data_IF_951752115884
#
_entry.id   IF_951752115884
#
_cell.length_a   1.000
_cell.length_b   1.000
_cell.length_c   1.000
_cell.angle_alpha   90.00
_cell.angle_beta   90.00
_cell.angle_gamma   90.00
#
_symmetry.space_group_name_H-M   'P 1'
#
loop_
_entity.id
_entity.type
_entity.pdbx_description
1 polymer ?
#
# COMPACT_ATOMS: atom_id res chain seq x y z
N UNK A 1 -49.89 15.41 -27.25
CA UNK A 1 -48.51 14.37 -27.93
C UNK A 1 -47.39 15.01 -27.75
N UNK A 2 -47.27 16.18 -27.80
CA UNK A 2 -45.88 17.11 -27.62
C UNK A 2 -45.29 17.00 -25.64
N UNK A 3 -46.11 17.01 -24.96
CA UNK A 3 -45.61 16.27 -23.59
C UNK A 3 -45.08 14.95 -23.21
N UNK A 4 -45.81 14.04 -23.92
CA UNK A 4 -45.05 12.52 -24.12
C UNK A 4 -43.49 12.28 -24.98
N UNK A 5 -43.51 13.13 -25.73
CA UNK A 5 -42.43 12.98 -26.33
C UNK A 5 -41.39 13.68 -25.46
N UNK A 6 -41.50 14.43 -25.03
CA UNK A 6 -40.23 15.21 -23.93
C UNK A 6 -40.17 14.71 -22.66
N UNK A 7 -40.91 13.58 -22.26
CA UNK A 7 -41.15 12.59 -21.13
C UNK A 7 -40.47 11.30 -21.99
N UNK A 8 -40.23 10.93 -23.26
CA UNK A 8 -39.66 9.90 -23.94
C UNK A 8 -38.22 10.42 -24.35
N UNK A 9 -37.90 11.34 -24.13
CA UNK A 9 -36.39 12.24 -24.23
C UNK A 9 -35.72 12.14 -22.84
N UNK A 10 -36.32 12.46 -22.12
CA UNK A 10 -35.72 12.50 -20.80
C UNK A 10 -35.87 11.02 -20.14
N UNK A 11 -35.79 10.27 -20.29
CA UNK A 11 -35.93 8.68 -20.35
C UNK A 11 -34.43 8.33 -21.18
N UNK A 12 -34.84 8.50 -22.55
CA UNK A 12 -33.17 8.44 -23.06
C UNK A 12 -32.27 9.20 -22.53
N UNK A 13 -32.41 10.13 -22.04
CA UNK A 13 -31.32 10.74 -21.35
C UNK A 13 -30.41 10.08 -20.49
N UNK A 14 -31.30 9.62 -19.30
CA UNK A 14 -30.99 8.98 -18.19
C UNK A 14 -30.11 7.73 -18.38
N UNK A 15 -30.35 6.63 -19.51
CA UNK A 15 -30.12 5.48 -19.95
C UNK A 15 -28.51 5.57 -20.52
N UNK A 16 -28.08 7.35 -20.55
CA UNK A 16 -26.49 7.21 -20.80
C UNK A 16 -25.32 7.44 -19.92
N UNK A 17 -25.91 7.24 -18.15
CA UNK A 17 -25.02 6.95 -17.54
C UNK A 17 -24.37 5.74 -17.45
N UNK A 18 -23.22 5.51 -18.30
CA UNK A 18 -22.36 4.41 -18.06
C UNK A 18 -21.90 4.19 -16.83
N UNK A 19 -22.12 3.04 -16.69
CA UNK A 19 -21.14 2.66 -14.92
C UNK A 19 -20.02 2.74 -15.35
N UNK A 20 -19.14 3.62 -14.58
CA UNK A 20 -17.92 4.00 -14.19
C UNK A 20 -17.26 2.42 -14.17
N UNK A 21 -16.73 1.78 -15.29
CA UNK A 21 -15.75 0.24 -15.05
C UNK A 21 -14.64 0.44 -13.88
N UNK A 22 -15.42 0.20 -12.83
CA UNK A 22 -14.44 -0.24 -12.12
C UNK A 22 -13.70 -1.34 -12.01
N UNK A 23 -12.24 -0.81 -12.59
CA UNK A 23 -11.23 -2.05 -12.60
C UNK A 23 -11.13 -2.54 -11.74
N UNK A 24 -11.27 -4.29 -12.38
CA UNK A 24 -11.23 -5.31 -11.62
C UNK A 24 -9.91 -5.35 -10.79
N UNK A 25 -9.54 -5.36 -9.71
CA UNK A 25 -7.85 -5.33 -9.15
C UNK A 25 -7.83 -7.25 -9.98
N UNK A 26 -6.15 -7.10 -10.47
CA UNK A 26 -6.24 -8.48 -10.70
C UNK A 26 -5.33 -9.44 -9.24
N UNK A 27 -6.23 -10.22 -9.13
CA UNK A 27 -5.62 -11.38 -8.26
C UNK A 27 -4.20 -11.80 -7.45
N UNK A 28 -3.44 -11.81 -8.92
CA UNK A 28 -1.77 -12.30 -8.38
C UNK A 28 -1.05 -10.77 -7.86
N UNK A 29 -1.67 -9.64 -8.48
CA UNK A 29 -1.32 -8.30 -7.64
C UNK A 29 -2.02 -8.31 -6.13
N UNK A 30 -2.77 -8.91 -5.71
CA UNK A 30 -3.08 -8.87 -4.64
C UNK A 30 -2.41 -9.31 -4.14
N UNK A 31 -1.83 -10.79 -4.31
CA UNK A 31 -0.93 -11.96 -3.92
C UNK A 31 0.16 -11.50 -3.32
N UNK A 32 0.80 -10.87 -3.91
CA UNK A 32 2.35 -10.34 -4.37
C UNK A 32 2.78 -9.17 -3.40
N UNK A 33 1.36 -8.37 -2.39
CA UNK A 33 1.62 -7.90 -1.30
C UNK A 33 2.11 -8.63 -0.14
N UNK A 34 3.17 -8.26 0.39
CA UNK A 34 3.56 -8.61 1.51
C UNK A 34 3.67 -7.99 2.33
N UNK A 35 2.65 -7.99 3.82
CA UNK A 35 2.67 -7.68 5.66
C UNK A 35 3.45 -8.12 6.05
N UNK A 36 4.07 -6.77 6.76
CA UNK A 36 5.39 -7.37 8.36
C UNK A 36 4.02 -6.54 9.30
N UNK A 37 4.20 -7.80 10.37
CA UNK A 37 3.47 -6.93 11.45
C UNK A 37 4.39 -6.81 12.51
N UNK A 38 4.25 -5.84 13.07
CA UNK A 38 4.92 -4.80 14.05
C UNK A 38 4.61 -5.18 15.52
N UNK A 39 5.40 -4.78 16.67
CA UNK A 39 5.09 -5.72 18.12
C UNK A 39 4.26 -4.34 18.51
N UNK A 40 3.15 -4.85 19.29
CA UNK A 40 1.65 -3.85 19.75
C UNK A 40 2.10 -2.93 20.41
N UNK A 41 1.41 -1.74 20.76
CA UNK A 41 1.70 -0.72 21.51
C UNK A 41 0.57 -0.98 22.59
N UNK A 42 0.76 -0.27 23.73
CA UNK A 42 -0.16 -0.38 24.65
C UNK A 42 -0.10 -1.71 25.50
N UNK A 43 0.98 -2.83 25.17
CA UNK A 43 1.32 -3.19 26.46
C UNK A 43 2.53 -3.30 27.11
N UNK A 44 3.31 -2.51 26.82
CA UNK A 44 5.12 -2.57 27.05
C UNK A 44 5.50 -2.63 28.80
N UNK A 45 4.50 -2.65 29.84
CA UNK A 45 4.90 -3.42 30.86
C UNK A 45 4.53 -5.09 30.76
N UNK A 46 3.98 -5.21 29.59
CA UNK A 46 3.72 -6.86 29.64
C UNK A 46 4.10 -7.63 28.61
N UNK A 47 5.86 -7.77 28.44
CA UNK A 47 6.47 -7.87 27.06
C UNK A 47 6.22 -9.75 26.58
N UNK A 48 5.54 -10.07 27.17
CA UNK A 48 5.02 -11.83 27.19
C UNK A 48 3.78 -11.28 25.89
N UNK A 49 2.89 -10.85 26.67
CA UNK A 49 1.64 -10.21 25.85
C UNK A 49 1.83 -9.49 24.44
N UNK A 50 2.23 -8.76 24.44
CA UNK A 50 2.85 -8.00 23.32
C UNK A 50 3.67 -9.23 22.49
N UNK A 51 4.32 -10.27 22.36
CA UNK A 51 4.88 -11.01 21.78
C UNK A 51 3.53 -12.12 21.67
N UNK A 52 2.75 -12.34 22.13
CA UNK A 52 2.05 -13.63 21.89
C UNK A 52 1.05 -12.74 21.02
N UNK A 53 0.51 -11.69 21.32
CA UNK A 53 -0.22 -10.52 20.41
C UNK A 53 0.82 -10.78 18.71
N UNK A 54 1.44 -10.65 19.06
CA UNK A 54 2.48 -10.06 17.39
C UNK A 54 2.41 -11.52 16.77
N UNK A 55 2.63 -12.55 17.53
CA UNK A 55 2.22 -13.84 17.25
C UNK A 55 1.14 -14.49 16.16
N UNK A 56 -0.11 -14.02 17.26
CA UNK A 56 -0.83 -14.17 16.12
C UNK A 56 -1.26 -13.30 15.22
N UNK A 57 -1.23 -12.10 14.78
CA UNK A 57 -0.95 -11.14 14.00
C UNK A 57 -0.19 -11.51 12.56
N UNK A 58 0.87 -12.05 13.04
CA UNK A 58 1.29 -12.58 11.92
C UNK A 58 1.28 -13.53 10.97
N UNK A 59 0.55 -14.70 12.08
CA UNK A 59 0.13 -16.31 11.87
C UNK A 59 -1.13 -15.84 10.80
N UNK A 60 -2.62 -14.65 11.19
CA UNK A 60 -3.44 -14.00 10.79
C UNK A 60 -2.68 -13.77 9.41
N UNK A 61 -1.63 -13.03 9.03
CA UNK A 61 -0.84 -12.27 7.76
C UNK A 61 -1.00 -13.24 6.94
N UNK A 62 -0.16 -14.57 7.56
CA UNK A 62 0.51 -15.92 7.09
C UNK A 62 -0.55 -16.30 6.45
N UNK A 63 -1.94 -16.74 6.82
CA UNK A 63 -3.25 -17.50 7.04
C UNK A 63 -3.99 -16.48 5.87
N UNK A 64 -3.73 -15.69 5.29
CA UNK A 64 -4.65 -14.68 4.30
C UNK A 64 -3.62 -14.20 3.05
N UNK A 65 -2.38 -14.42 3.16
CA UNK A 65 -1.19 -14.16 1.84
C UNK A 65 0.40 -14.71 2.73
N UNK A 66 1.39 -13.50 2.06
CA UNK A 66 2.69 -13.75 2.89
C UNK A 66 2.71 -12.95 3.45
N UNK A 67 3.16 -13.50 4.92
CA UNK A 67 3.76 -12.47 5.88
C UNK A 67 5.16 -12.60 6.02
N UNK A 68 5.75 -11.61 5.99
CA UNK A 68 7.57 -11.28 6.02
C UNK A 68 7.78 -10.43 7.26
N UNK A 69 9.56 -10.18 7.41
CA UNK A 69 10.07 -9.91 8.43
C UNK A 69 10.41 -8.31 8.05
N UNK A 70 10.45 -8.13 7.07
CA UNK A 70 10.77 -6.69 6.48
C UNK A 70 9.85 -6.36 5.25
N UNK A 71 8.89 -5.33 5.37
CA UNK A 71 8.05 -4.97 3.98
C UNK A 71 7.85 -3.66 4.25
N UNK A 72 7.23 -2.79 3.25
CA UNK A 72 6.90 -1.43 2.93
C UNK A 72 5.42 -1.57 3.66
N UNK A 73 4.67 -2.69 3.89
CA UNK A 73 3.73 -2.75 4.31
C UNK A 73 3.60 -3.12 5.79
N UNK A 74 3.16 -2.09 6.85
CA UNK A 74 3.20 -2.64 7.98
C UNK A 74 1.41 -3.07 8.79
N UNK A 75 1.20 -3.95 9.19
CA UNK A 75 0.17 -4.06 10.43
C UNK A 75 0.49 -3.71 11.64
N UNK A 76 0.16 -2.65 11.60
CA UNK A 76 -0.05 -2.09 13.14
C UNK A 76 -0.74 -1.84 14.33
N UNK A 77 -0.69 -2.62 15.40
CA UNK A 77 -1.97 -2.56 16.39
C UNK A 77 -1.46 -1.71 17.93
N UNK A 78 -2.70 -1.09 17.82
CA UNK A 78 -2.47 -0.62 19.72
C UNK A 78 -3.39 -0.71 20.34
N UNK A 79 -3.33 -1.47 21.52
CA UNK A 79 -4.42 -1.72 22.69
C UNK A 79 -4.52 -0.98 23.78
N UNK A 80 -5.66 -0.74 24.05
CA UNK A 80 -5.78 0.17 25.56
C UNK A 80 -7.34 -0.56 25.53
N UNK A 81 -7.02 -0.25 27.34
CA UNK A 81 -7.67 -0.64 28.71
C UNK A 81 -8.85 0.35 28.70
N UNK A 82 -10.24 -0.49 27.90
CA UNK A 82 -11.31 0.32 28.15
C UNK A 82 -12.21 -0.08 29.68
N UNK A 83 -11.75 -1.11 30.60
CA UNK A 83 -12.45 -1.09 31.49
C UNK A 83 -11.78 -2.02 32.27
N UNK A 84 -11.12 -1.93 34.17
CA UNK A 84 -11.02 -2.88 35.02
C UNK A 84 -11.96 -3.22 35.86
N UNK A 85 -12.73 -4.33 36.17
CA UNK A 85 -14.05 -4.82 36.91
C UNK A 85 -13.09 -5.86 38.06
N UNK A 86 -13.33 -5.68 39.23
CA UNK A 86 -13.46 -7.06 39.96
C UNK A 86 -15.01 -7.52 40.70
N UNK A 87 -14.58 -8.87 40.43
CA UNK A 87 -16.11 -9.29 40.35
C UNK A 87 -16.35 -9.46 42.32
N UNK A 88 -17.17 -9.36 42.82
CA UNK A 88 -17.71 -9.28 44.29
C UNK A 88 -18.30 -10.98 44.71
N UNK A 89 -17.03 -11.67 44.54
CA UNK A 89 -17.35 -13.70 44.33
C UNK A 89 -16.17 -13.58 45.62
N UNK A 90 -15.89 -14.83 45.59
CA UNK A 90 -14.84 -15.67 46.54
C UNK A 90 -14.92 -16.99 45.73
N UNK A 91 -13.39 -17.14 44.80
CA UNK A 91 -12.75 -16.07 44.56
C UNK A 91 -13.22 -14.89 44.18
N UNK A 92 -12.09 -13.96 44.50
CA UNK A 92 -12.56 -12.69 43.42
C UNK A 92 -11.87 -12.56 41.85
N UNK A 93 -12.80 -12.43 41.14
CA UNK A 93 -12.06 -12.40 39.92
C UNK A 93 -11.87 -10.70 39.24
N UNK A 94 -10.70 -10.76 38.38
CA UNK A 94 -10.25 -9.53 37.62
C UNK A 94 -11.03 -9.66 36.16
N UNK A 95 -12.02 -8.63 35.86
CA UNK A 95 -12.39 -8.52 34.20
C UNK A 95 -11.51 -7.39 34.06
N UNK A 96 -10.86 -7.47 32.58
CA UNK A 96 -10.65 -6.58 32.13
C UNK A 96 -10.50 -6.71 30.12
N UNK A 97 -11.46 -5.74 30.00
CA UNK A 97 -12.09 -5.27 28.68
C UNK A 97 -10.89 -4.38 28.14
N UNK A 98 -10.65 -4.49 26.61
CA UNK A 98 -9.40 -4.16 25.82
C UNK A 98 -10.33 -3.64 24.26
N UNK A 99 -10.02 -2.65 24.28
CA UNK A 99 -9.62 -2.68 22.39
C UNK A 99 -8.86 -2.50 21.97
N UNK A 100 -8.89 -3.17 20.76
CA UNK A 100 -7.25 -3.49 19.71
C UNK A 100 -7.77 -2.28 18.34
N UNK A 101 -6.75 -1.78 18.09
CA UNK A 101 -6.86 -1.19 16.85
C UNK A 101 -6.28 -1.39 16.18
N UNK A 102 -6.03 -2.00 14.80
CA UNK A 102 -4.85 -2.35 13.67
C UNK A 102 -5.48 -1.44 12.87
N UNK A 103 -4.20 -1.13 12.16
CA UNK A 103 -3.93 -0.07 11.10
C UNK A 103 -2.68 -0.93 10.21
N UNK A 104 -3.43 -1.57 8.88
CA UNK A 104 -2.31 -1.37 7.52
C UNK A 104 -2.10 -0.13 6.86
N UNK A 105 -0.78 0.24 7.09
CA UNK A 105 -0.30 1.36 6.67
C UNK A 105 1.15 1.38 5.66
N UNK A 106 1.66 2.18 4.90
CA UNK A 106 2.69 2.53 4.39
C UNK A 106 3.78 2.73 5.28
N UNK A 107 4.95 2.33 5.41
CA UNK A 107 6.03 2.98 6.15
C UNK A 107 6.96 4.04 5.71
N UNK A 108 6.83 4.35 4.21
CA UNK A 108 7.64 5.33 3.29
C UNK A 108 6.85 6.05 3.36
N UNK A 109 5.29 6.42 2.39
CA UNK A 109 4.34 7.47 2.21
C UNK A 109 3.77 7.52 4.13
N UNK A 110 3.87 6.93 4.54
CA UNK A 110 3.51 7.20 6.14
C UNK A 110 1.75 7.21 6.26
N UNK A 111 1.20 6.71 4.94
CA UNK A 111 -0.32 6.13 5.16
C UNK A 111 -0.93 4.98 5.36
N UNK A 112 -2.28 5.73 6.33
CA UNK A 112 -3.03 4.35 6.51
C UNK A 112 -4.19 3.79 5.37
N UNK A 113 -3.63 3.06 5.30
CA UNK A 113 -4.17 2.63 3.87
C UNK A 113 -6.34 1.75 4.19
N UNK A 114 -5.90 1.00 5.23
CA UNK A 114 -6.85 0.25 6.22
C UNK A 114 -7.16 0.10 7.80
N UNK A 115 -7.85 0.25 8.08
CA UNK A 115 -8.39 0.03 9.89
C UNK A 115 -9.26 -1.42 10.21
N UNK A 116 -9.10 -1.59 11.48
CA UNK A 116 -10.02 -2.13 11.97
C UNK A 116 -9.72 -2.45 13.66
N UNK A 117 -11.25 -2.10 14.48
CA UNK A 117 -11.21 -1.92 15.78
C UNK A 117 -11.96 -3.52 16.07
N UNK A 118 -11.81 -3.75 17.71
CA UNK A 118 -12.72 -4.99 17.87
C UNK A 118 -11.98 -4.75 19.25
N UNK A 119 -13.51 -5.17 20.23
CA UNK A 119 -12.91 -5.35 21.84
C UNK A 119 -12.48 -6.91 22.43
N UNK A 120 -11.88 -6.99 23.05
CA UNK A 120 -11.75 -8.29 23.58
C UNK A 120 -11.87 -7.84 24.98
N UNK A 121 -12.15 -9.26 25.39
CA UNK A 121 -12.22 -9.92 27.16
C UNK A 121 -11.50 -10.84 28.33
N UNK A 122 -11.11 -10.40 29.14
CA UNK A 122 -10.75 -11.66 29.64
C UNK A 122 -10.90 -11.46 31.53
N UNK A 123 -10.90 -12.21 31.70
CA UNK A 123 -11.03 -13.15 33.35
C UNK A 123 -10.00 -13.70 33.91
N UNK A 124 -9.45 -13.38 35.33
CA UNK A 124 -8.94 -14.52 35.92
C UNK A 124 -8.54 -13.62 37.39
N UNK A 125 -8.14 -14.16 37.73
CA UNK A 125 -7.76 -14.04 39.13
C UNK A 125 -6.69 -12.81 39.74
N UNK A 126 -6.19 -12.29 38.15
CA UNK A 126 -5.31 -10.97 38.69
C UNK A 126 -5.62 -10.29 37.25
N UNK A 127 -4.94 -9.11 37.06
CA UNK A 127 -5.69 -8.37 36.27
C UNK A 127 -4.66 -8.28 34.96
N UNK A 128 -3.06 -8.98 35.63
CA UNK A 128 -2.24 -9.59 34.53
C UNK A 128 -2.60 -10.72 33.66
N UNK A 129 -3.45 -11.50 34.33
CA UNK A 129 -3.83 -12.84 33.92
C UNK A 129 -5.24 -12.53 33.36
N UNK A 130 -5.85 -11.76 33.60
CA UNK A 130 -7.01 -10.72 32.87
C UNK A 130 -6.35 -10.69 31.31
N UNK A 131 -5.63 -9.78 31.43
CA UNK A 131 -5.02 -8.61 30.15
C UNK A 131 -4.78 -9.81 29.30
N UNK A 132 -3.69 -11.08 29.45
CA UNK A 132 -3.13 -12.14 29.02
C UNK A 132 -4.38 -13.06 28.32
N UNK A 133 -5.37 -13.45 29.09
CA UNK A 133 -6.78 -14.26 28.69
C UNK A 133 -7.45 -13.55 27.67
N UNK A 134 -7.37 -12.21 27.93
CA UNK A 134 -8.15 -11.13 26.44
C UNK A 134 -7.66 -11.40 25.56
N UNK A 135 -6.15 -10.90 25.34
CA UNK A 135 -4.93 -11.17 24.17
C UNK A 135 -5.24 -12.88 23.76
N UNK A 136 -5.07 -14.00 24.61
CA UNK A 136 -5.55 -15.01 23.88
C UNK A 136 -6.61 -15.44 23.35
N UNK A 137 -7.55 -14.78 23.77
CA UNK A 137 -9.23 -14.96 23.03
C UNK A 137 -8.49 -14.60 21.53
N UNK A 138 -7.72 -13.54 21.21
CA UNK A 138 -7.48 -13.49 19.58
C UNK A 138 -7.09 -14.86 19.16
N UNK A 139 -7.87 -15.36 17.97
CA UNK A 139 -7.44 -16.47 16.92
C UNK A 139 -6.79 -15.97 15.90
N UNK A 140 -5.76 -16.37 15.54
CA UNK A 140 -5.36 -16.22 13.70
C UNK A 140 -5.89 -16.69 12.87
N UNK A 141 -7.38 -16.86 13.22
CA UNK A 141 -8.30 -16.90 11.80
C UNK A 141 -9.58 -16.20 12.23
N UNK A 142 -8.90 -15.09 13.15
CA UNK A 142 -10.70 -14.26 13.23
C UNK A 142 -11.15 -13.95 12.20
N UNK A 143 -12.40 -13.95 11.93
CA UNK A 143 -12.81 -13.24 10.73
C UNK A 143 -13.13 -11.64 10.09
N UNK A 144 -12.69 -10.60 11.93
CA UNK A 144 -12.35 -9.31 11.72
C UNK A 144 -10.65 -9.26 11.02
N UNK A 145 -9.67 -9.76 11.88
CA UNK A 145 -8.62 -10.40 11.50
C UNK A 145 -8.36 -10.53 9.58
N UNK A 146 -9.44 -11.43 8.89
CA UNK A 146 -9.25 -11.78 7.98
C UNK A 146 -9.86 -10.49 6.69
N UNK A 147 -10.35 -10.01 7.51
CA UNK A 147 -11.51 -9.36 6.50
C UNK A 147 -10.55 -7.86 6.25
N UNK A 148 -9.94 -7.08 7.69
CA UNK A 148 -8.83 -6.36 7.76
C UNK A 148 -7.69 -6.66 6.82
N UNK A 149 -7.24 -7.35 6.79
CA UNK A 149 -6.21 -7.66 6.03
C UNK A 149 -6.45 -8.39 4.12
N UNK A 150 -7.56 -8.94 4.24
CA UNK A 150 -7.88 -9.12 2.77
C UNK A 150 -8.22 -7.67 2.34
N UNK A 151 -8.99 -7.14 2.99
CA UNK A 151 -9.50 -5.37 2.19
C UNK A 151 -7.88 -4.90 2.26
N UNK A 152 -7.01 -4.56 3.35
CA UNK A 152 -5.93 -3.97 3.18
C UNK A 152 -5.46 -4.29 2.01
N UNK A 153 -5.16 -5.22 2.12
CA UNK A 153 -4.13 -5.76 0.33
C UNK A 153 -4.97 -5.14 -0.97
N UNK A 154 -6.25 -4.95 -0.85
CA UNK A 154 -7.02 -5.15 -2.11
C UNK A 154 -6.76 -3.24 -1.77
N UNK A 155 -6.87 -2.44 -1.01
CA UNK A 155 -6.61 -0.90 -0.86
C UNK A 155 -5.39 -0.44 -1.13
N UNK A 156 -4.22 -1.29 -0.83
CA UNK A 156 -2.45 -1.35 -1.49
C UNK A 156 -2.83 -1.62 -3.13
N UNK A 157 -3.08 -2.40 -3.04
CA UNK A 157 -3.11 -2.47 -4.73
C UNK A 157 -3.58 -1.32 -5.21
N UNK A 158 -5.21 -1.30 -5.25
CA UNK A 158 -6.11 -0.15 -5.74
C UNK A 158 -5.41 1.55 -5.05
N UNK A 159 -4.66 2.14 -4.49
CA UNK A 159 -4.17 2.83 -4.36
C UNK A 159 -2.48 3.00 -5.33
N UNK A 160 -1.79 2.15 -5.08
CA UNK A 160 -1.03 2.34 -6.04
C UNK A 160 -0.78 1.72 -7.44
N UNK A 161 -2.48 1.40 -7.96
CA UNK A 161 -2.44 1.72 -9.18
C UNK A 161 -2.73 3.09 -10.16
N UNK A 162 -3.73 3.66 -8.86
CA UNK A 162 -4.34 5.60 -9.05
C UNK A 162 -2.84 5.82 -8.77
N UNK A 163 -1.84 6.09 -7.88
CA UNK A 163 -1.04 6.98 -7.60
C UNK A 163 0.20 6.37 -8.83
N UNK A 164 0.36 5.13 -9.30
CA UNK A 164 1.28 4.87 -10.70
C UNK A 164 0.79 5.90 -11.78
N UNK A 165 -0.45 5.74 -12.02
CA UNK A 165 -1.19 6.44 -13.37
C UNK A 165 -1.01 8.11 -12.96
N UNK A 166 -0.77 8.61 -12.43
CA UNK A 166 -0.38 9.93 -11.76
C UNK A 166 1.11 9.74 -12.08
N UNK A 167 1.40 8.99 -11.41
CA UNK A 167 3.07 9.17 -11.50
C UNK A 167 3.66 9.15 -12.76
N UNK A 168 3.43 8.33 -13.97
CA UNK A 168 3.66 8.23 -15.15
C UNK A 168 3.10 9.19 -16.21
N UNK A 169 2.61 9.87 -15.99
CA UNK A 169 1.72 11.36 -16.95
C UNK A 169 2.96 11.94 -16.18
N UNK A 170 3.68 12.11 -15.02
CA UNK A 170 4.66 13.27 -15.05
C UNK A 170 5.72 12.91 -15.13
N UNK A 171 6.22 11.97 -15.12
CA UNK A 171 7.65 11.12 -15.71
C UNK A 171 7.28 11.37 -16.98
N UNK A 172 6.53 10.84 -17.69
CA UNK A 172 6.37 11.16 -19.66
C UNK A 172 6.50 13.01 -19.76
N UNK A 173 6.00 13.52 -18.48
CA UNK A 173 6.08 15.07 -18.63
C UNK A 173 7.81 15.56 -18.45
N UNK A 174 8.13 14.97 -17.68
CA UNK A 174 9.56 15.20 -17.38
C UNK A 174 10.65 14.91 -18.59
N UNK A 175 10.08 13.47 -18.91
CA UNK A 175 11.51 13.10 -19.94
C UNK A 175 10.65 14.15 -21.61
N UNK A 176 9.26 14.46 -22.00
CA UNK A 176 9.32 15.29 -22.57
C UNK A 176 10.35 16.68 -22.63
N UNK A 177 10.22 17.19 -21.56
CA UNK A 177 11.23 18.44 -21.20
C UNK A 177 12.49 18.12 -21.12
N UNK A 178 13.14 16.78 -21.19
CA UNK A 178 14.48 16.50 -21.23
C UNK A 178 15.28 16.47 -19.74
N UNK A 179 14.36 16.39 -18.68
CA UNK A 179 14.64 16.21 -17.38
C UNK A 179 14.61 15.20 -16.49
N UNK A 180 15.32 14.50 -17.71
CA UNK A 180 15.77 13.15 -17.43
C UNK A 180 16.28 12.39 -16.08
N UNK A 181 17.21 13.30 -15.42
CA UNK A 181 17.48 12.64 -14.05
C UNK A 181 16.21 12.75 -12.88
N UNK A 182 15.56 13.78 -13.28
CA UNK A 182 14.16 13.73 -11.84
C UNK A 182 13.25 12.69 -12.43
N UNK A 183 13.00 12.68 -13.77
CA UNK A 183 12.38 11.04 -14.22
C UNK A 183 12.67 10.12 -13.65
N UNK A 184 14.17 9.57 -13.77
CA UNK A 184 15.01 8.41 -13.28
C UNK A 184 14.52 8.76 -11.95
N UNK A 185 15.19 9.26 -11.10
CA UNK A 185 14.43 9.39 -9.55
C UNK A 185 13.12 8.91 -9.45
N UNK A 186 12.24 9.58 -10.25
CA UNK A 186 10.91 9.05 -10.03
C UNK A 186 10.39 7.64 -10.28
N UNK A 187 10.82 7.47 -11.31
CA UNK A 187 11.08 5.89 -11.20
C UNK A 187 11.36 4.99 -10.24
N UNK A 188 12.71 4.90 -9.82
CA UNK A 188 13.03 4.47 -8.62
C UNK A 188 12.00 4.11 -7.36
N UNK A 189 11.24 5.04 -7.13
CA UNK A 189 10.50 4.96 -6.18
C UNK A 189 9.23 4.15 -6.62
N UNK A 190 8.42 3.91 -7.85
CA UNK A 190 7.71 2.77 -8.43
C UNK A 190 7.72 1.84 -7.24
N UNK A 191 6.59 0.76 -6.63
CA UNK A 191 6.81 -0.01 -6.09
C UNK A 191 6.24 -1.47 -6.79
N UNK A 192 7.22 -2.42 -6.77
CA UNK A 192 6.55 -3.51 -6.86
C UNK A 192 5.42 -4.15 -6.53
N UNK A 193 4.61 -3.85 -6.86
CA UNK A 193 3.07 -4.21 -6.57
C UNK A 193 2.20 -4.78 -7.55
N UNK A 194 2.08 -3.87 -8.31
CA UNK A 194 1.21 -3.75 -9.39
C UNK A 194 1.90 -3.80 -10.97
N UNK A 195 1.95 -5.05 -11.40
CA UNK A 195 3.00 -5.90 -12.70
C UNK A 195 2.85 -4.91 -13.79
N UNK A 196 1.31 -4.16 -14.03
CA UNK A 196 1.24 -2.99 -14.91
C UNK A 196 1.97 -1.80 -15.37
N UNK A 197 2.29 -1.15 -13.91
CA UNK A 197 3.10 0.01 -13.52
C UNK A 197 4.51 -0.32 -13.83
N UNK A 198 4.63 -1.20 -12.92
CA UNK A 198 6.31 -1.71 -12.82
C UNK A 198 6.91 -1.91 -14.13
N UNK A 199 6.20 -2.94 -15.14
CA UNK A 199 6.62 -3.11 -16.81
C UNK A 199 6.31 -1.81 -17.62
N UNK A 200 5.43 -0.98 -17.33
CA UNK A 200 5.53 1.00 -17.77
C UNK A 200 6.81 1.30 -17.19
N UNK A 201 6.87 1.02 -15.66
CA UNK A 201 8.20 1.76 -15.24
C UNK A 201 9.48 1.87 -15.94
N UNK A 202 9.41 0.31 -16.39
CA UNK A 202 10.90 -0.28 -17.01
C UNK A 202 11.35 0.01 -18.35
N UNK A 203 9.72 0.33 -18.94
CA UNK A 203 9.79 0.41 -20.41
C UNK A 203 10.26 1.95 -20.50
N UNK A 204 9.43 3.11 -19.61
CA UNK A 204 10.34 4.51 -19.35
C UNK A 204 11.79 4.66 -19.21
N UNK A 205 12.27 3.61 -18.14
CA UNK A 205 13.82 4.20 -17.94
C UNK A 205 14.61 3.45 -18.95
N UNK A 206 14.22 2.66 -19.92
CA UNK A 206 15.30 2.18 -21.02
C UNK A 206 14.53 3.17 -22.10
N UNK A 207 13.26 3.66 -22.48
CA UNK A 207 13.43 4.88 -23.21
C UNK A 207 14.56 6.15 -22.73
N UNK A 208 14.53 6.50 -21.52
CA UNK A 208 15.69 7.47 -20.98
C UNK A 208 16.83 7.36 -21.66
N UNK A 209 17.26 5.60 -21.01
CA UNK A 209 18.75 5.24 -21.83
C UNK A 209 19.06 5.05 -23.09
N UNK A 210 17.76 5.29 -24.24
CA UNK A 210 17.73 5.60 -25.30
C UNK A 210 18.19 6.69 -25.37
N UNK A 211 17.28 7.91 -24.80
CA UNK A 211 17.75 9.25 -25.41
C UNK A 211 18.56 9.86 -24.60
N UNK A 212 19.53 9.64 -23.76
CA UNK A 212 20.70 10.21 -23.23
C UNK A 212 21.52 9.43 -24.36
N UNK A 213 21.63 8.41 -25.10
CA UNK A 213 22.77 8.20 -25.71
C UNK A 213 22.43 8.65 -27.23
N UNK A 214 21.51 8.87 -27.37
CA UNK A 214 21.29 9.56 -28.05
C UNK A 214 21.97 11.40 -28.70
N UNK A 215 21.59 12.32 -27.46
CA UNK A 215 22.12 13.37 -26.88
C UNK A 215 23.54 13.31 -27.30
N UNK A 216 23.99 12.28 -26.21
CA UNK A 216 25.46 12.07 -26.35
C UNK A 216 26.09 12.09 -27.88
N UNK A 217 25.51 11.12 -28.29
CA UNK A 217 26.04 11.10 -29.64
C UNK A 217 26.34 12.47 -30.60
N UNK A 218 24.75 12.97 -30.77
CA UNK A 218 24.72 14.03 -31.19
C UNK A 218 25.96 15.03 -30.70
N UNK A 219 26.03 15.42 -29.37
CA UNK A 219 26.61 16.33 -28.89
C UNK A 219 28.41 16.09 -29.10
N UNK A 220 28.91 14.71 -29.48
CA UNK A 220 30.12 14.28 -30.02
C UNK A 220 30.16 14.52 -31.77
N UNK A 221 29.00 14.65 -32.76
CA UNK A 221 28.64 15.13 -33.85
C UNK A 221 29.00 16.78 -34.02
N UNK A 222 28.44 17.29 -32.91
CA UNK A 222 28.74 18.70 -32.98
C UNK A 222 30.05 19.26 -32.51
N UNK A 223 30.93 18.50 -32.11
CA UNK A 223 32.49 18.81 -31.39
C UNK A 223 32.88 18.30 -32.68
N UNK A 224 33.01 17.91 -33.39
CA UNK A 224 33.89 17.38 -34.95
C UNK A 224 34.29 18.67 -35.53
N UNK A 225 35.61 19.03 -35.71
CA UNK A 225 35.57 20.15 -36.14
C UNK A 225 35.68 20.22 -37.42
N UNK A 226 34.98 20.92 -38.27
CA UNK A 226 34.80 22.15 -39.52
C UNK A 226 36.20 21.77 -40.08
N UNK A 227 36.65 20.59 -40.83
CA UNK A 227 37.65 20.38 -40.90
C UNK A 227 37.65 20.97 -43.35
N UNK A 228 36.56 21.58 -43.17
CA UNK A 228 36.68 22.33 -44.84
C UNK A 228 37.86 23.16 -45.27
N UNK A 229 38.27 23.76 -43.98
CA UNK A 229 39.40 24.39 -44.03
C UNK A 229 40.59 24.05 -44.36
N UNK A 230 41.05 22.74 -43.95
CA UNK A 230 42.12 21.80 -44.30
C UNK A 230 42.13 21.57 -45.52
N UNK A 231 40.75 21.57 -46.00
CA UNK A 231 40.99 21.49 -47.90
C UNK A 231 41.57 22.23 -48.53
N UNK A 232 41.39 23.74 -48.86
CA UNK A 232 41.85 24.43 -49.16
C UNK A 232 43.27 24.87 -49.18
N UNK A 233 44.40 24.30 -48.64
CA UNK A 233 45.58 24.45 -48.13
C UNK A 233 47.06 23.54 -49.00
N UNK A 234 46.57 22.78 -49.80
CA UNK A 234 46.99 22.05 -50.64
C UNK A 234 47.39 22.65 -52.15
N UNK A 235 47.49 23.53 -52.53
CA UNK A 235 47.44 24.39 -53.82
C UNK A 235 48.92 25.22 -53.56
N UNK A 236 49.89 25.35 -52.96
CA UNK A 236 51.22 25.58 -52.95
C UNK A 236 52.56 24.88 -53.26
#
# INVERSE_FOLDING_TARGET
MKQIQIILYCIGLLLYVRPAAGQTLNPEDIKQVKIQVTTPSGLEKQVNVASLLKNRLTQAVVLNGTGTTCSRFLLVCYIQELSSQVTPSTPSQYISELEVSCFIADRIEKTILQQGTFQIKGIAGSKEKAVMNAVGSIRSRDPQLKKLITQGKEKIVAYYRTQCRQLMKQIESDIRREHYEEAMLQLLSVPDIDTECHDYAIALTELIDELERQQITASLEEEEPDTEWVKDKTLY
#
